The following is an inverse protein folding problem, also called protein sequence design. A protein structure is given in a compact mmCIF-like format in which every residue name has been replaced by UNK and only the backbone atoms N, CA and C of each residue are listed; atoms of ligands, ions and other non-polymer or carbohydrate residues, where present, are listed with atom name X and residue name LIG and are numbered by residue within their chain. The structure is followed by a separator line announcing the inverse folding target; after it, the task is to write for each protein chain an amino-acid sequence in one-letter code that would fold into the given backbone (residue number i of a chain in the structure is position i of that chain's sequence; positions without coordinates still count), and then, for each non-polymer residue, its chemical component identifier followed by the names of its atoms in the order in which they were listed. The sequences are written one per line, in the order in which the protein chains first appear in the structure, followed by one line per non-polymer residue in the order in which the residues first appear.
data_IF_465466049691
#
_entry.id   IF_465466049691
#
_cell.length_a   1.000
_cell.length_b   1.000
_cell.length_c   1.000
_cell.angle_alpha   90.00
_cell.angle_beta   90.00
_cell.angle_gamma   90.00
#
_symmetry.space_group_name_H-M   'P 1'
#
loop_
_entity.id
_entity.type
_entity.pdbx_description
1 polymer ?
#
# COMPACT_ATOMS: atom_id res chain seq x y z
N UNK A 1 3.59 -11.30 8.44
CA UNK A 1 2.88 -10.13 7.17
C UNK A 1 2.84 -8.70 7.89
N UNK A 2 3.76 -7.77 6.82
CA UNK A 2 3.57 -6.34 7.15
C UNK A 2 2.82 -6.08 6.25
N UNK A 3 1.86 -4.72 6.16
CA UNK A 3 1.44 -3.98 5.13
C UNK A 3 1.34 -3.25 5.28
N UNK A 4 2.12 -2.11 4.22
CA UNK A 4 2.29 -0.79 4.22
C UNK A 4 1.44 0.11 3.15
N UNK A 5 0.37 0.94 3.44
CA UNK A 5 -0.03 1.37 2.55
C UNK A 5 -0.09 2.86 2.37
N UNK A 6 1.08 3.39 1.30
CA UNK A 6 1.60 4.75 0.49
C UNK A 6 0.37 5.75 0.13
N UNK A 7 -0.32 6.54 0.55
CA UNK A 7 -1.49 7.44 0.20
C UNK A 7 -1.18 8.85 0.38
N UNK A 8 -1.77 9.57 -0.34
CA UNK A 8 -2.04 11.03 -0.48
C UNK A 8 -3.46 11.87 -0.39
N UNK A 9 -3.98 12.74 0.07
CA UNK A 9 -4.63 13.37 0.53
C UNK A 9 -6.17 13.50 -0.91
N UNK A 10 -6.98 12.98 -0.84
CA UNK A 10 -8.22 13.17 -1.98
C UNK A 10 -7.77 11.92 -3.09
N UNK A 11 -7.44 10.35 -2.69
CA UNK A 11 -7.55 9.62 -3.46
C UNK A 11 -8.57 8.87 -2.95
N UNK A 12 -9.36 8.19 -4.41
CA UNK A 12 -10.68 7.38 -3.70
C UNK A 12 -9.63 5.89 -4.22
N UNK A 13 -8.91 5.60 -4.90
CA UNK A 13 -8.46 4.53 -4.84
C UNK A 13 -7.62 4.31 -3.83
N UNK A 14 -6.88 4.96 -2.82
CA UNK A 14 -6.76 4.92 -1.64
C UNK A 14 -7.35 4.46 -0.53
N UNK A 15 -8.55 5.53 -0.58
CA UNK A 15 -10.01 4.37 -0.04
C UNK A 15 -10.62 3.24 0.07
N UNK A 16 -10.36 3.12 -1.57
CA UNK A 16 -10.94 1.68 -1.69
C UNK A 16 -10.05 0.11 -1.16
N UNK A 17 -8.60 0.65 -1.12
CA UNK A 17 -7.37 -0.23 -0.32
C UNK A 17 -7.75 -0.16 0.65
N UNK A 18 -7.91 1.06 1.38
CA UNK A 18 -7.92 0.90 2.64
C UNK A 18 -9.10 -0.17 3.05
N UNK A 19 -10.58 0.54 2.95
CA UNK A 19 -11.92 -0.11 3.09
C UNK A 19 -11.79 -1.76 2.60
N UNK A 20 -10.84 -1.96 1.82
CA UNK A 20 -10.81 -3.66 1.32
C UNK A 20 -10.04 -4.34 1.95
N UNK A 21 -9.26 -3.94 2.88
CA UNK A 21 -8.47 -4.49 4.05
C UNK A 21 -8.85 -4.23 5.24
N UNK A 22 -9.46 -3.13 5.92
CA UNK A 22 -10.47 -3.04 6.65
C UNK A 22 -11.47 -4.36 6.82
N UNK A 23 -12.46 -4.52 5.35
CA UNK A 23 -12.99 -5.86 5.10
C UNK A 23 -12.39 -6.89 5.48
N UNK A 24 -10.97 -7.20 5.46
CA UNK A 24 -10.37 -8.49 5.58
C UNK A 24 -9.95 -9.08 6.69
N UNK A 25 -10.33 -7.47 8.08
CA UNK A 25 -9.65 -7.77 9.39
C UNK A 25 -8.30 -7.66 8.94
N UNK A 26 -7.21 -6.83 8.03
CA UNK A 26 -6.40 -7.01 7.95
C UNK A 26 -5.75 -5.89 8.88
N UNK A 27 -4.26 -5.99 9.35
CA UNK A 27 -3.73 -4.82 10.30
C UNK A 27 -2.61 -4.27 8.90
N UNK A 28 -2.59 -3.05 9.13
CA UNK A 28 -1.89 -2.29 8.05
C UNK A 28 -1.60 -0.92 8.43
N UNK A 29 -0.38 -0.62 8.32
CA UNK A 29 0.29 1.12 8.74
C UNK A 29 -0.38 2.23 7.04
N UNK A 30 -0.64 2.89 7.29
CA UNK A 30 -0.96 3.92 6.51
C UNK A 30 0.00 5.41 6.79
N UNK A 31 1.12 5.52 5.49
CA UNK A 31 1.76 6.69 5.61
C UNK A 31 1.51 7.61 4.47
N UNK A 32 1.22 8.63 5.04
CA UNK A 32 0.82 10.05 3.34
C UNK A 32 2.25 10.71 3.01
N UNK A 33 2.59 10.02 1.54
CA UNK A 33 3.53 10.89 1.29
C UNK A 33 3.52 11.50 0.85
N UNK A 34 2.76 13.07 1.36
CA UNK A 34 2.67 14.50 0.88
C UNK A 34 3.34 15.32 2.20
N UNK A 35 3.41 14.07 3.73
CA UNK A 35 3.50 14.92 4.57
C UNK A 35 4.92 13.64 4.86
N UNK A 36 5.26 12.96 4.41
CA UNK A 36 6.61 12.35 4.96
C UNK A 36 7.57 12.49 3.33
N UNK A 37 8.58 13.40 3.36
CA UNK A 37 9.37 13.14 2.35
C UNK A 37 10.13 11.77 2.10
N UNK A 38 10.51 10.87 2.91
CA UNK A 38 11.56 10.22 2.86
C UNK A 38 10.26 8.87 2.44
N UNK A 39 9.49 8.70 2.62
CA UNK A 39 8.32 7.67 2.37
C UNK A 39 7.72 7.95 0.39
N UNK A 40 8.01 9.34 0.29
CA UNK A 40 7.88 10.18 -1.24
C UNK A 40 9.05 9.48 -1.88
N UNK A 41 10.27 9.84 -1.20
CA UNK A 41 11.22 9.06 -2.63
C UNK A 41 11.15 7.55 -2.28
N UNK A 42 11.19 7.16 -1.25
CA UNK A 42 10.80 5.64 -1.60
C UNK A 42 10.42 5.27 -2.59
N UNK A 43 8.69 5.47 -2.59
CA UNK A 43 7.61 5.63 -3.10
C UNK A 43 8.13 5.60 -4.62
N UNK A 44 8.73 6.86 -5.15
CA UNK A 44 9.10 7.66 -6.27
C UNK A 44 10.71 6.76 -6.76
N UNK A 45 11.71 7.21 -6.17
CA UNK A 45 12.98 6.70 -6.61
C UNK A 45 13.37 5.33 -6.93
N UNK A 46 13.03 4.61 -4.94
CA UNK A 46 13.08 3.44 -4.77
C UNK A 46 12.49 2.25 -5.28
N UNK A 47 11.01 2.46 -5.69
CA UNK A 47 10.06 2.23 -5.97
C UNK A 47 9.42 2.00 -7.68
N UNK A 48 10.01 3.46 -7.72
CA UNK A 48 9.51 3.94 -9.24
C UNK A 48 8.02 3.69 -9.58
N UNK A 49 7.16 4.36 -8.83
CA UNK A 49 5.86 4.15 -8.62
C UNK A 49 5.86 5.71 -8.97
N UNK A 50 4.47 6.32 -9.70
CA UNK A 50 3.86 7.75 -9.81
C UNK A 50 2.35 8.08 -8.92
N UNK A 51 2.34 6.84 -9.19
CA UNK A 51 0.73 7.14 -8.70
C UNK A 51 0.26 6.58 -7.37
N UNK A 52 -0.59 7.15 -6.63
CA UNK A 52 -1.24 5.94 -5.34
C UNK A 52 -2.32 5.56 -5.28
N UNK A 53 -2.79 4.42 -4.49
CA UNK A 53 -2.14 3.98 -3.47
C UNK A 53 -0.78 3.30 -4.08
N UNK A 54 0.03 3.05 -3.37
CA UNK A 54 1.28 2.12 -3.22
C UNK A 54 1.39 1.17 -1.97
N UNK A 55 1.20 -0.14 -2.06
CA UNK A 55 0.65 -1.34 -1.55
C UNK A 55 1.94 -1.80 -0.88
N UNK A 56 2.96 -2.22 0.09
CA UNK A 56 4.20 -2.74 0.01
C UNK A 56 3.73 -3.79 1.10
N UNK A 57 3.87 -5.40 1.02
CA UNK A 57 3.94 -6.22 1.58
C UNK A 57 5.14 -7.04 2.06
N UNK A 58 5.20 -7.45 3.13
CA UNK A 58 6.30 -7.79 3.85
C UNK A 58 5.96 -9.31 4.13
N UNK A 59 6.20 -10.16 3.62
CA UNK A 59 5.47 -11.52 4.17
C UNK A 59 6.88 -12.23 5.19
N UNK A 60 6.71 -13.49 5.88
CA UNK A 60 7.14 -13.71 7.00
C UNK A 60 8.39 -14.49 6.65
N UNK A 61 8.55 -15.12 5.08
CA UNK A 61 9.72 -15.71 4.73
C UNK A 61 10.58 -15.12 4.16
N UNK A 62 10.52 -13.90 3.63
CA UNK A 62 11.63 -13.12 3.65
C UNK A 62 11.40 -12.01 2.08
N UNK A 63 10.15 -12.53 1.86
CA UNK A 63 9.70 -11.99 0.11
C UNK A 63 9.54 -10.75 0.36
N UNK A 64 9.11 -9.73 -0.37
CA UNK A 64 8.49 -8.73 -0.59
C UNK A 64 7.71 -8.30 -1.85
N UNK A 65 6.57 -8.01 -1.58
CA UNK A 65 5.67 -7.72 -2.70
C UNK A 65 5.45 -6.10 -2.56
N UNK A 66 5.51 -5.42 -3.73
CA UNK A 66 4.83 -4.17 -4.00
C UNK A 66 3.63 -3.72 -5.23
N UNK A 67 3.18 -2.87 -5.32
CA UNK A 67 2.25 -2.71 -6.25
C UNK A 67 2.23 -1.21 -6.15
N UNK A 68 1.43 -0.81 -7.16
CA UNK A 68 0.59 0.37 -7.31
C UNK A 68 -0.61 0.47 -7.62
N UNK A 69 -1.45 1.42 -7.55
CA UNK A 69 -3.29 1.50 -7.59
C UNK A 69 -4.41 0.53 -6.88
N UNK A 70 -5.08 0.60 -7.05
CA UNK A 70 -6.14 -0.53 -6.80
C UNK A 70 -6.24 -1.80 -7.23
N UNK A 71 -6.06 -2.69 -6.37
CA UNK A 71 -5.45 -4.03 -7.46
C UNK A 71 -6.65 -4.86 -6.13
N UNK A 72 -7.95 -5.38 -6.42
CA UNK A 72 -9.13 -6.23 -5.93
C UNK A 72 -8.23 -7.35 -5.67
N UNK A 73 -7.95 -7.69 -6.69
CA UNK A 73 -7.81 -9.56 -6.45
C UNK A 73 -6.08 -9.53 -5.86
N UNK A 74 -5.29 -8.92 -5.94
CA UNK A 74 -3.98 -8.48 -4.80
C UNK A 74 -4.52 -9.05 -3.37
N UNK A 75 -5.25 -7.83 -3.24
CA UNK A 75 -5.79 -7.29 -1.70
C UNK A 75 -6.47 -8.52 -1.19
N UNK A 76 -7.14 -9.27 -2.22
CA UNK A 76 -7.87 -10.28 -1.36
C UNK A 76 -7.19 -11.84 -1.46
N UNK A 77 -6.22 -11.45 -2.19
CA UNK A 77 -5.08 -12.74 -2.07
C UNK A 77 -4.25 -12.93 -1.03
N UNK A 78 -4.22 -11.30 -0.29
CA UNK A 78 -3.89 -11.01 1.46
C UNK A 78 -4.43 -12.06 2.73
N UNK A 79 -5.92 -12.48 2.39
CA UNK A 79 -6.91 -12.65 3.30
C UNK A 79 -7.08 -14.25 3.04
N UNK A 80 -6.49 -14.90 1.53
CA UNK A 80 -6.99 -16.11 1.88
C UNK A 80 -5.43 -16.98 2.21
#
# INVERSE_FOLDING_TARGET
MSITVYTKPNCDQCDATKRRLDKHGLQYRIVDITEDDNARHFVTSELGYLQAPVVVVDRSDGDREDWSGFRIGRLDALAA
#
